data_IF_027105244418
#
_entry.id   IF_027105244418
#
_cell.length_a   1.000
_cell.length_b   1.000
_cell.length_c   1.000
_cell.angle_alpha   90.00
_cell.angle_beta   90.00
_cell.angle_gamma   90.00
#
_symmetry.space_group_name_H-M   'P 1'
#
loop_
_entity.id
_entity.type
_entity.pdbx_description
1 polymer ?
#
# COMPACT_ATOMS: atom_id res chain seq x y z
N UNK A 1 49.88 35.54 -42.20
CA UNK A 1 50.71 34.30 -41.99
C UNK A 1 50.58 33.53 -40.83
N UNK A 2 50.92 32.00 -41.23
CA UNK A 2 50.76 31.00 -40.98
C UNK A 2 49.87 30.76 -39.56
N UNK A 3 49.36 29.48 -39.86
CA UNK A 3 49.59 28.06 -39.21
C UNK A 3 49.58 28.00 -37.52
N UNK A 4 48.94 27.30 -37.06
CA UNK A 4 49.10 25.67 -35.52
C UNK A 4 46.91 25.46 -35.92
N UNK A 5 47.32 24.25 -36.40
CA UNK A 5 47.00 22.91 -36.01
C UNK A 5 45.52 22.82 -35.25
N UNK A 6 44.92 21.66 -35.11
CA UNK A 6 45.09 19.94 -35.38
C UNK A 6 43.66 19.51 -35.71
N UNK A 7 43.67 18.45 -36.29
CA UNK A 7 42.53 17.10 -36.19
C UNK A 7 41.77 17.27 -37.29
N UNK A 8 42.09 16.06 -38.67
CA UNK A 8 41.92 15.80 -39.66
C UNK A 8 40.70 15.02 -40.25
N UNK A 9 39.88 14.99 -40.98
CA UNK A 9 38.81 13.56 -41.50
C UNK A 9 39.57 12.65 -42.62
N UNK A 10 38.61 11.74 -42.16
CA UNK A 10 39.06 10.40 -42.89
C UNK A 10 38.58 10.52 -44.73
N UNK A 11 39.20 9.84 -45.37
CA UNK A 11 38.89 9.19 -46.12
C UNK A 11 37.49 8.05 -46.39
N UNK A 12 36.59 8.17 -47.17
CA UNK A 12 36.21 8.57 -48.21
C UNK A 12 35.74 7.30 -49.11
N UNK A 13 35.20 7.12 -49.41
CA UNK A 13 34.23 5.86 -50.39
C UNK A 13 34.85 5.77 -51.66
N UNK A 14 35.23 5.19 -52.12
CA UNK A 14 34.26 4.53 -54.11
C UNK A 14 35.37 3.38 -54.11
N UNK A 15 34.92 1.63 -54.28
CA UNK A 15 35.51 0.85 -55.45
C UNK A 15 34.41 -0.14 -55.81
N UNK A 16 33.84 0.31 -56.73
CA UNK A 16 32.40 -0.68 -57.28
C UNK A 16 33.69 -1.84 -57.96
N UNK A 17 33.36 -3.10 -57.94
CA UNK A 17 33.91 -4.41 -58.57
C UNK A 17 34.70 -5.05 -58.40
N UNK A 18 34.18 -6.08 -57.33
CA UNK A 18 34.66 -7.11 -57.83
C UNK A 18 33.61 -8.41 -57.46
N UNK A 19 33.03 -9.19 -58.12
CA UNK A 19 31.93 -9.66 -57.72
C UNK A 19 32.51 -11.15 -57.26
N UNK A 20 32.50 -11.58 -56.12
CA UNK A 20 32.43 -13.03 -56.08
C UNK A 20 31.54 -13.52 -55.33
N UNK A 21 31.16 -14.44 -55.95
CA UNK A 21 30.00 -14.93 -55.94
C UNK A 21 29.80 -16.02 -54.19
N UNK A 22 28.43 -15.30 -53.54
CA UNK A 22 28.24 -15.62 -52.55
C UNK A 22 27.05 -17.38 -52.74
N UNK A 23 28.41 -18.69 -52.17
CA UNK A 23 27.88 -19.58 -52.19
C UNK A 23 26.71 -19.26 -51.12
N UNK A 24 25.17 -19.43 -50.79
CA UNK A 24 24.48 -19.60 -50.25
C UNK A 24 24.35 -20.79 -49.41
N UNK A 25 24.65 -21.15 -48.50
CA UNK A 25 24.72 -22.68 -48.12
C UNK A 25 25.55 -23.31 -46.99
N UNK A 26 26.68 -22.89 -46.27
CA UNK A 26 27.45 -22.76 -45.20
C UNK A 26 27.34 -22.27 -43.99
N UNK A 27 26.48 -22.88 -43.41
CA UNK A 27 26.59 -22.26 -41.51
C UNK A 27 27.67 -22.22 -40.70
N UNK A 28 28.11 -20.86 -40.57
CA UNK A 28 29.58 -20.85 -40.14
C UNK A 28 29.78 -21.45 -38.69
N UNK A 29 30.41 -22.13 -38.42
CA UNK A 29 30.40 -22.84 -37.14
C UNK A 29 31.72 -22.70 -36.57
N UNK A 30 31.64 -22.35 -35.28
CA UNK A 30 32.63 -22.20 -34.48
C UNK A 30 32.66 -22.96 -32.97
N UNK A 31 33.87 -22.40 -31.79
CA UNK A 31 33.60 -22.85 -30.38
C UNK A 31 33.96 -21.39 -29.44
N UNK A 32 32.52 -21.23 -28.78
CA UNK A 32 32.16 -20.72 -27.69
C UNK A 32 33.17 -20.85 -26.20
N UNK A 33 33.53 -20.68 -25.32
CA UNK A 33 33.86 -21.55 -24.16
C UNK A 33 33.56 -22.95 -24.56
N UNK A 34 34.51 -23.09 -25.32
CA UNK A 34 34.55 -25.13 -25.09
C UNK A 34 33.31 -25.70 -25.58
N UNK A 35 32.04 -24.99 -25.93
CA UNK A 35 30.96 -25.61 -27.24
C UNK A 35 30.81 -25.60 -28.17
N UNK A 36 30.29 -26.12 -29.14
CA UNK A 36 29.89 -26.21 -30.03
C UNK A 36 28.98 -24.93 -30.73
N UNK A 37 29.31 -24.00 -31.24
CA UNK A 37 28.19 -22.36 -31.87
C UNK A 37 28.41 -22.85 -32.90
N UNK A 38 27.00 -22.68 -33.75
CA UNK A 38 26.70 -22.28 -35.07
C UNK A 38 25.52 -21.25 -35.68
N UNK A 39 26.77 -20.15 -36.23
CA UNK A 39 25.42 -18.88 -36.68
C UNK A 39 24.21 -19.56 -37.98
N UNK A 40 23.32 -19.10 -36.71
CA UNK A 40 21.89 -19.63 -37.70
C UNK A 40 21.96 -18.15 -38.60
N UNK A 41 21.62 -18.32 -39.59
CA UNK A 41 21.45 -17.49 -40.82
C UNK A 41 19.74 -17.33 -41.07
N UNK A 42 19.40 -16.16 -40.54
CA UNK A 42 17.55 -15.93 -40.65
C UNK A 42 17.07 -14.86 -39.46
N UNK A 43 16.20 -14.66 -39.91
CA UNK A 43 15.88 -13.09 -39.04
C UNK A 43 14.84 -14.41 -38.00
N UNK A 44 16.28 -14.48 -37.05
CA UNK A 44 15.33 -15.05 -35.66
C UNK A 44 14.37 -14.03 -35.13
N UNK A 45 13.06 -14.10 -34.93
CA UNK A 45 12.30 -13.40 -34.35
C UNK A 45 12.95 -13.13 -32.77
N UNK A 46 12.79 -12.05 -32.12
CA UNK A 46 13.78 -11.96 -30.75
C UNK A 46 12.48 -12.29 -30.18
N UNK A 47 13.38 -13.69 -29.47
CA UNK A 47 12.75 -13.91 -27.97
C UNK A 47 11.66 -13.13 -27.19
N UNK A 48 12.05 -11.95 -27.36
CA UNK A 48 11.56 -10.99 -26.28
C UNK A 48 10.43 -10.64 -27.13
N UNK A 49 10.32 -10.87 -28.32
CA UNK A 49 8.88 -10.15 -29.54
C UNK A 49 7.88 -11.50 -29.53
N UNK A 50 8.69 -12.62 -29.24
CA UNK A 50 7.68 -13.67 -28.89
C UNK A 50 7.09 -14.45 -27.34
N UNK A 51 7.97 -13.30 -26.75
CA UNK A 51 7.51 -13.17 -25.32
C UNK A 51 6.52 -12.07 -24.91
N UNK A 52 7.01 -11.11 -25.65
CA UNK A 52 5.45 -10.18 -25.42
C UNK A 52 4.28 -10.17 -26.60
N UNK A 53 4.10 -10.72 -27.18
CA UNK A 53 3.44 -11.67 -28.12
C UNK A 53 2.39 -12.52 -27.26
N UNK A 54 2.84 -13.74 -26.84
CA UNK A 54 2.18 -14.63 -25.47
C UNK A 54 1.61 -13.65 -24.59
N UNK A 55 2.17 -12.96 -23.95
CA UNK A 55 2.03 -12.47 -22.82
C UNK A 55 0.70 -10.99 -23.05
N UNK A 56 0.91 -10.93 -24.79
CA UNK A 56 -0.16 -9.73 -24.79
C UNK A 56 -1.30 -10.81 -25.03
N UNK A 57 -1.29 -11.84 -25.47
CA UNK A 57 -2.37 -12.72 -26.49
C UNK A 57 -3.14 -13.32 -24.84
N UNK A 58 -2.30 -13.78 -23.56
CA UNK A 58 -2.56 -14.17 -22.15
C UNK A 58 -3.35 -12.60 -22.06
N UNK A 59 -2.81 -11.52 -21.86
CA UNK A 59 -3.34 -10.43 -21.30
C UNK A 59 -5.18 -10.12 -21.53
N UNK A 60 -4.70 -10.31 -23.48
CA UNK A 60 -6.10 -10.36 -23.65
C UNK A 60 -7.37 -11.31 -23.95
N UNK A 61 -6.86 -11.94 -23.56
CA UNK A 61 -8.00 -13.17 -22.51
C UNK A 61 -8.08 -13.36 -21.14
N UNK A 62 -7.84 -12.35 -20.35
CA UNK A 62 -7.81 -12.28 -18.94
C UNK A 62 -8.46 -10.64 -18.47
N UNK A 63 -8.38 -9.57 -19.44
CA UNK A 63 -8.59 -8.54 -19.46
C UNK A 63 -10.56 -7.76 -19.43
N UNK A 64 -11.12 -8.35 -18.54
CA UNK A 64 -12.68 -8.23 -18.23
C UNK A 64 -12.87 -7.44 -17.46
N UNK A 65 -11.71 -6.47 -17.35
CA UNK A 65 -11.92 -5.00 -16.47
C UNK A 65 -11.48 -4.01 -17.02
N UNK A 66 -12.71 -3.13 -17.64
CA UNK A 66 -11.97 -1.71 -18.29
C UNK A 66 -11.93 -0.52 -16.90
N UNK A 67 -11.31 0.55 -17.10
CA UNK A 67 -10.77 1.59 -16.36
C UNK A 67 -12.39 1.80 -15.89
N UNK A 68 -13.21 2.00 -16.62
CA UNK A 68 -14.85 2.91 -16.06
C UNK A 68 -14.97 2.14 -14.97
N UNK A 69 -15.06 0.50 -15.29
CA UNK A 69 -15.32 -0.60 -14.19
C UNK A 69 -14.91 -0.88 -13.11
N UNK A 70 -13.56 -0.04 -13.04
CA UNK A 70 -12.50 -0.03 -11.67
C UNK A 70 -13.18 1.50 -11.03
N UNK A 71 -14.03 0.96 -9.63
CA UNK A 71 -14.50 1.79 -8.64
C UNK A 71 -12.95 2.56 -7.60
N UNK A 72 -12.53 3.34 -8.53
CA UNK A 72 -11.77 4.48 -8.35
C UNK A 72 -12.59 5.44 -6.89
N UNK A 73 -12.09 4.67 -5.53
CA UNK A 73 -12.55 5.98 -4.54
C UNK A 73 -11.50 6.54 -4.69
N UNK A 74 -11.53 8.15 -4.60
CA UNK A 74 -10.43 8.88 -4.79
C UNK A 74 -10.02 8.91 -3.35
N UNK A 75 -8.88 9.36 -3.51
CA UNK A 75 -7.64 9.15 -2.17
C UNK A 75 -8.65 10.42 -1.74
N UNK A 76 -8.98 10.48 -0.39
CA UNK A 76 -9.53 12.00 0.45
C UNK A 76 -7.85 11.81 0.78
N UNK A 77 -7.59 13.07 1.22
CA UNK A 77 -6.78 13.13 2.08
C UNK A 77 -6.79 12.94 3.71
N UNK A 78 -6.30 12.04 4.44
CA UNK A 78 -5.86 11.62 5.74
C UNK A 78 -6.25 13.05 6.47
N UNK A 79 -7.80 13.49 7.07
CA UNK A 79 -8.08 14.41 7.38
C UNK A 79 -7.37 14.49 9.49
N UNK A 80 -5.81 14.28 9.19
CA UNK A 80 -5.02 14.38 10.87
C UNK A 80 -5.83 15.12 12.03
N UNK A 81 -6.60 14.27 12.88
CA UNK A 81 -6.86 14.57 14.33
C UNK A 81 -5.51 15.67 15.05
N UNK A 82 -5.78 16.67 15.80
CA UNK A 82 -5.14 17.44 16.54
C UNK A 82 -4.81 16.33 17.68
N UNK A 83 -4.04 16.52 18.52
CA UNK A 83 -3.33 15.79 19.96
C UNK A 83 -4.32 15.97 20.88
N UNK A 84 -4.98 16.87 21.10
CA UNK A 84 -6.05 17.06 21.87
C UNK A 84 -7.38 16.74 21.73
N UNK A 85 -7.72 16.66 20.29
CA UNK A 85 -9.38 16.07 19.93
C UNK A 85 -9.15 14.54 19.98
N UNK A 86 -8.03 13.86 19.65
CA UNK A 86 -7.77 12.39 19.94
C UNK A 86 -7.68 12.10 21.37
N UNK A 87 -7.45 12.85 22.49
CA UNK A 87 -7.55 12.86 23.75
C UNK A 87 -8.61 12.65 24.72
N UNK A 88 -9.14 14.31 24.01
CA UNK A 88 -10.59 14.29 23.76
C UNK A 88 -11.98 12.95 23.82
N UNK A 89 -11.72 12.45 22.14
CA UNK A 89 -12.37 10.98 21.86
C UNK A 89 -12.12 10.21 22.64
N UNK A 90 -10.55 9.41 23.25
CA UNK A 90 -10.58 9.11 24.23
C UNK A 90 -10.64 8.88 25.46
N UNK A 91 -10.72 9.83 25.88
CA UNK A 91 -12.15 9.99 27.47
C UNK A 91 -13.41 9.53 27.13
N UNK A 92 -14.03 10.05 26.14
CA UNK A 92 -15.51 9.30 25.81
C UNK A 92 -15.40 8.06 25.88
N UNK A 93 -14.33 6.83 26.08
CA UNK A 93 -14.87 5.59 25.85
C UNK A 93 -14.50 5.22 27.41
N UNK A 94 -15.28 6.15 28.40
CA UNK A 94 -14.91 5.68 29.99
C UNK A 94 -14.01 4.68 30.37
N UNK A 95 -13.25 4.82 29.59
CA UNK A 95 -11.83 3.62 29.73
C UNK A 95 -11.18 4.01 30.89
N UNK A 96 -10.35 4.41 32.28
CA UNK A 96 -9.57 5.38 32.83
C UNK A 96 -8.41 5.16 32.76
N UNK A 97 -7.78 3.84 32.03
CA UNK A 97 -6.37 3.47 31.51
C UNK A 97 -6.45 3.55 30.13
N UNK A 98 -7.11 4.25 29.67
CA UNK A 98 -6.86 4.20 27.98
C UNK A 98 -5.81 5.57 27.63
N UNK A 99 -5.93 6.47 28.34
CA UNK A 99 -4.88 7.76 28.21
C UNK A 99 -3.77 7.01 28.84
N UNK A 100 -3.25 6.17 29.49
CA UNK A 100 -1.83 5.77 29.91
C UNK A 100 -1.21 4.79 29.09
N UNK A 101 -2.72 3.60 28.55
CA UNK A 101 -2.20 2.60 27.26
C UNK A 101 -1.61 3.62 26.00
N UNK A 102 -2.71 4.80 25.63
CA UNK A 102 -2.23 5.59 24.45
C UNK A 102 -0.81 5.68 24.87
N UNK A 103 -0.40 6.52 25.29
CA UNK A 103 1.20 7.17 25.87
C UNK A 103 2.19 5.90 26.24
N UNK A 104 1.72 4.70 26.51
CA UNK A 104 2.82 3.64 26.38
C UNK A 104 3.22 3.10 25.01
N UNK A 105 1.46 3.09 24.30
CA UNK A 105 1.67 2.59 22.85
C UNK A 105 2.52 3.87 22.05
N UNK A 106 2.09 5.08 22.26
CA UNK A 106 2.85 5.83 21.37
C UNK A 106 4.26 5.81 21.62
N UNK A 107 4.88 5.89 22.80
CA UNK A 107 6.28 5.65 23.03
C UNK A 107 7.34 4.33 22.62
N UNK A 108 5.84 2.87 22.85
CA UNK A 108 6.77 2.07 22.14
C UNK A 108 6.97 2.21 20.40
N UNK A 109 6.04 2.80 19.57
CA UNK A 109 6.05 2.62 18.44
C UNK A 109 7.44 3.81 17.84
N UNK A 110 7.24 4.65 18.50
CA UNK A 110 8.19 5.42 18.63
C UNK A 110 9.41 4.99 18.82
N UNK A 111 9.73 4.35 19.44
CA UNK A 111 11.00 3.61 19.92
C UNK A 111 10.99 2.53 18.68
N UNK A 112 10.44 2.40 17.25
CA UNK A 112 10.76 1.55 16.05
C UNK A 112 10.61 0.26 16.46
N UNK A 113 10.36 -0.53 17.41
CA UNK A 113 10.20 -1.85 17.81
C UNK A 113 8.43 -2.26 17.09
N UNK A 114 8.67 -3.19 16.50
CA UNK A 114 7.27 -3.68 16.39
C UNK A 114 6.54 -2.82 14.93
N UNK A 115 5.37 -3.86 14.55
CA UNK A 115 4.83 -3.42 13.47
C UNK A 115 3.80 -2.72 14.18
N UNK A 116 3.03 -1.49 13.55
CA UNK A 116 2.24 -0.58 14.12
C UNK A 116 1.04 -1.06 14.09
N UNK A 117 0.44 -2.05 13.35
CA UNK A 117 -0.70 -2.26 13.36
C UNK A 117 -0.85 -3.64 14.52
N UNK A 118 0.09 -4.23 14.59
CA UNK A 118 -0.25 -5.15 15.22
C UNK A 118 -0.14 -4.96 17.05
N UNK A 119 0.69 -3.58 17.01
CA UNK A 119 0.44 -3.12 18.42
C UNK A 119 -0.41 -2.47 18.93
N UNK A 120 -1.33 -1.33 17.81
CA UNK A 120 -2.34 -0.85 18.12
C UNK A 120 -3.23 -2.04 18.70
N UNK A 121 -3.46 -2.89 17.52
CA UNK A 121 -4.54 -3.91 18.30
C UNK A 121 -4.52 -4.89 19.22
N UNK A 122 -3.11 -4.96 19.78
CA UNK A 122 -3.07 -5.35 21.12
C UNK A 122 -3.46 -4.11 22.29
N UNK A 123 -2.97 -3.36 22.21
CA UNK A 123 -3.49 -1.84 22.68
C UNK A 123 -4.86 -2.14 23.30
N UNK A 124 -5.52 -1.67 21.99
CA UNK A 124 -6.81 -1.54 21.72
C UNK A 124 -7.63 -2.40 21.05
N UNK A 125 -8.69 -2.73 21.21
CA UNK A 125 -9.73 -3.87 20.86
C UNK A 125 -10.58 -3.62 19.89
N UNK A 126 -11.27 -2.03 20.34
CA UNK A 126 -12.14 -1.14 18.95
C UNK A 126 -11.23 -1.16 18.26
N UNK A 127 -11.56 -0.92 16.73
CA UNK A 127 -10.85 -0.70 15.61
C UNK A 127 -10.68 0.93 15.26
N UNK A 128 -11.81 1.83 16.04
CA UNK A 128 -11.73 3.00 16.03
C UNK A 128 -10.96 3.33 17.00
N UNK A 129 -10.52 3.01 18.16
CA UNK A 129 -9.62 3.33 19.23
C UNK A 129 -8.35 2.79 18.57
N UNK A 130 -7.80 1.89 17.58
CA UNK A 130 -6.87 1.35 17.12
C UNK A 130 -5.91 2.71 16.16
N UNK A 131 -7.31 3.37 15.40
CA UNK A 131 -7.13 4.05 14.66
C UNK A 131 -7.03 5.51 15.51
N UNK A 132 -7.34 5.69 16.10
CA UNK A 132 -7.01 6.74 17.31
C UNK A 132 -5.77 6.87 17.96
N UNK A 133 -5.24 5.76 17.95
CA UNK A 133 -4.10 5.48 18.79
C UNK A 133 -2.80 5.76 17.58
N UNK A 134 -2.62 4.93 16.72
CA UNK A 134 -2.11 5.27 15.73
C UNK A 134 -1.84 6.35 15.07
N UNK A 135 -3.19 7.74 15.14
CA UNK A 135 -3.29 9.23 14.65
C UNK A 135 -2.38 9.69 15.90
N UNK A 136 -2.46 9.56 16.83
CA UNK A 136 -1.52 9.84 18.47
C UNK A 136 -0.25 9.82 17.94
N UNK A 137 -0.19 8.34 17.80
CA UNK A 137 1.52 8.33 17.59
C UNK A 137 1.86 9.37 16.54
N UNK A 138 1.46 8.79 15.25
CA UNK A 138 1.55 9.89 14.40
C UNK A 138 1.82 11.29 14.75
N UNK A 139 1.02 11.76 15.23
CA UNK A 139 0.74 13.60 15.35
C UNK A 139 2.36 13.59 16.38
N UNK A 140 2.16 12.65 17.38
CA UNK A 140 3.51 12.77 18.23
C UNK A 140 4.87 12.57 17.99
N UNK A 141 4.66 11.49 16.79
CA UNK A 141 6.47 11.42 16.26
C UNK A 141 6.47 12.45 15.72
N UNK A 142 5.76 13.22 14.48
CA UNK A 142 5.62 14.68 14.07
C UNK A 142 6.32 15.73 14.84
N UNK A 143 5.55 15.96 15.88
CA UNK A 143 6.15 17.07 16.91
C UNK A 143 7.48 16.48 17.12
N UNK A 144 7.81 15.52 17.88
CA UNK A 144 9.00 15.33 18.16
C UNK A 144 10.13 15.07 17.28
N UNK A 145 10.27 15.29 15.55
CA UNK A 145 10.95 14.55 14.67
C UNK A 145 11.55 13.61 14.60
N UNK A 146 10.60 12.29 14.56
CA UNK A 146 10.76 11.40 14.73
C UNK A 146 11.29 10.69 13.48
N UNK A 147 12.17 9.63 12.87
CA UNK A 147 12.34 9.04 11.84
C UNK A 147 11.61 9.65 10.75
N UNK A 148 11.50 9.34 9.47
CA UNK A 148 10.74 9.76 8.20
C UNK A 148 10.17 8.16 7.95
N UNK A 149 10.92 7.59 8.33
CA UNK A 149 10.78 5.84 7.76
C UNK A 149 9.55 5.49 9.00
N UNK A 150 9.50 5.95 9.99
CA UNK A 150 8.96 5.42 10.92
C UNK A 150 7.46 6.15 10.85
N UNK A 151 7.40 7.54 10.68
CA UNK A 151 6.57 8.42 10.19
C UNK A 151 5.51 7.47 9.19
N UNK A 152 6.07 7.16 8.28
CA UNK A 152 5.71 6.36 6.91
C UNK A 152 5.31 5.03 7.29
N UNK A 153 5.73 4.27 7.54
CA UNK A 153 5.08 2.83 8.51
C UNK A 153 3.93 3.24 9.32
N UNK A 154 3.82 4.43 10.00
CA UNK A 154 2.32 4.79 10.88
C UNK A 154 1.19 5.03 10.04
N UNK A 155 1.59 5.56 8.66
CA UNK A 155 0.36 6.46 7.04
C UNK A 155 0.79 4.95 6.96
N UNK A 156 1.04 4.15 6.42
CA UNK A 156 0.88 2.74 5.86
C UNK A 156 -0.10 2.26 6.71
N UNK A 157 0.02 1.81 8.08
CA UNK A 157 -0.63 1.02 9.19
C UNK A 157 -1.84 1.89 9.12
N UNK A 158 -2.38 3.38 8.94
CA UNK A 158 -3.16 3.74 9.15
C UNK A 158 -4.25 3.58 7.91
N UNK A 159 -3.29 4.21 6.32
CA UNK A 159 -4.47 3.74 5.29
C UNK A 159 -4.45 1.74 5.36
N UNK A 160 -3.84 1.11 6.00
CA UNK A 160 -4.46 -0.09 5.79
C UNK A 160 -5.82 -0.88 6.62
N UNK A 161 -5.66 -0.07 7.66
CA UNK A 161 -6.75 0.03 8.74
C UNK A 161 -7.74 0.37 8.00
N UNK A 162 -7.78 2.05 7.70
CA UNK A 162 -8.79 2.46 6.94
C UNK A 162 -9.55 1.74 5.56
N UNK A 163 -8.63 1.08 4.83
CA UNK A 163 -8.85 0.17 3.39
C UNK A 163 -9.96 -1.00 3.96
N UNK A 164 -9.33 -1.95 5.40
CA UNK A 164 -9.83 -2.70 5.96
C UNK A 164 -11.47 -2.74 6.41
N UNK A 165 -11.01 -1.59 7.43
CA UNK A 165 -12.04 -1.47 8.12
C UNK A 165 -12.68 -0.08 8.27
N UNK A 166 -12.51 0.85 7.38
CA UNK A 166 -13.23 2.05 7.11
C UNK A 166 -14.58 2.43 7.88
N UNK A 167 -15.76 1.44 7.02
CA UNK A 167 -16.95 2.14 7.72
C UNK A 167 -17.31 1.74 9.02
N UNK A 168 -16.20 0.58 9.61
CA UNK A 168 -16.43 0.30 11.17
C UNK A 168 -16.14 1.29 12.12
N UNK A 169 -15.08 1.88 11.55
CA UNK A 169 -13.56 3.47 12.23
C UNK A 169 -14.63 4.63 12.25
N UNK A 170 -15.61 4.70 11.01
CA UNK A 170 -16.23 5.83 10.72
C UNK A 170 -17.60 5.60 11.91
N UNK A 171 -18.02 4.63 11.60
CA UNK A 171 -19.18 4.18 12.68
C UNK A 171 -18.95 4.60 14.36
N UNK A 172 -17.90 3.63 14.59
CA UNK A 172 -17.21 3.75 15.79
C UNK A 172 -16.88 5.75 16.44
N UNK A 173 -16.15 6.02 15.61
CA UNK A 173 -16.14 7.52 16.11
C UNK A 173 -16.88 8.39 15.91
N UNK A 174 -17.78 8.32 14.80
CA UNK A 174 -19.33 9.07 15.07
C UNK A 174 -20.17 8.94 16.17
N UNK A 175 -20.16 7.51 16.75
CA UNK A 175 -20.72 7.36 18.02
C UNK A 175 -20.30 7.66 19.15
N UNK A 176 -18.51 7.40 19.08
CA UNK A 176 -18.40 7.71 20.50
C UNK A 176 -18.40 9.12 21.59
N UNK A 177 -18.77 9.81 21.25
CA UNK A 177 -19.40 10.71 21.95
C UNK A 177 -20.44 10.46 22.52
N UNK A 178 -21.81 10.37 21.96
CA UNK A 178 -23.38 9.71 22.40
C UNK A 178 -23.20 8.59 23.07
N UNK A 179 -21.93 7.45 22.97
CA UNK A 179 -22.08 6.12 24.05
C UNK A 179 -21.55 6.79 25.04
N UNK A 180 -20.25 7.86 25.22
CA UNK A 180 -19.82 8.18 26.13
C UNK A 180 -20.61 9.06 27.59
N UNK A 181 -21.39 9.54 26.76
CA UNK A 181 -22.55 10.47 27.19
C UNK A 181 -23.74 9.58 27.96
N UNK A 182 -24.40 8.53 27.54
CA UNK A 182 -25.35 7.29 28.12
C UNK A 182 -24.56 6.31 28.66
N UNK A 183 -23.09 5.79 28.92
CA UNK A 183 -22.22 4.66 29.09
C UNK A 183 -21.25 4.99 30.72
N UNK A 184 -21.89 4.57 31.65
CA UNK A 184 -21.55 4.75 32.42
C UNK A 184 -19.93 4.19 33.10
N UNK A 185 -19.53 2.89 31.79
CA UNK A 185 -18.33 2.52 31.76
C UNK A 185 -17.82 1.91 30.57
N UNK A 186 -16.77 1.93 30.33
CA UNK A 186 -16.23 1.10 29.00
C UNK A 186 -16.32 0.22 28.01
N UNK A 187 -17.45 -1.08 29.00
CA UNK A 187 -18.52 -1.85 28.36
C UNK A 187 -19.95 -1.71 27.70
N UNK A 188 -20.12 -0.32 28.50
CA UNK A 188 -21.53 0.48 28.26
C UNK A 188 -21.30 1.57 26.79
N UNK A 189 -19.76 1.88 26.31
CA UNK A 189 -19.82 2.44 25.40
C UNK A 189 -19.63 1.23 24.15
N UNK A 190 -18.99 -0.01 24.28
CA UNK A 190 -18.75 -0.51 23.40
C UNK A 190 -20.09 -1.39 23.13
N UNK A 191 -20.98 -1.69 24.49
CA UNK A 191 -22.15 -2.34 23.78
C UNK A 191 -22.78 -1.54 22.85
N UNK A 192 -23.28 -0.21 23.41
CA UNK A 192 -23.58 1.18 22.37
C UNK A 192 -23.33 1.08 20.92
N UNK A 193 -21.73 1.26 20.40
CA UNK A 193 -21.10 1.30 19.45
C UNK A 193 -21.48 -0.43 18.88
N UNK A 194 -21.14 -1.39 19.36
CA UNK A 194 -21.69 -2.79 18.51
C UNK A 194 -23.33 -2.58 18.31
N UNK A 195 -23.96 -2.25 19.12
CA UNK A 195 -25.68 -2.15 18.80
C UNK A 195 -25.61 -1.22 17.51
N UNK A 196 -25.31 0.20 17.39
CA UNK A 196 -25.19 1.27 16.30
C UNK A 196 -24.96 0.65 15.20
N UNK A 197 -23.00 -0.42 15.32
CA UNK A 197 -22.75 -0.61 14.31
C UNK A 197 -23.41 -2.04 13.38
N UNK A 198 -24.07 -2.75 14.04
CA UNK A 198 -24.71 -3.89 13.78
C UNK A 198 -26.25 -2.94 13.10
N UNK A 199 -26.95 -2.10 13.30
CA UNK A 199 -28.14 -1.65 12.63
C UNK A 199 -27.42 -1.19 11.30
N UNK A 200 -26.50 0.21 11.54
CA UNK A 200 -25.86 0.93 10.66
C UNK A 200 -25.05 0.30 8.98
N UNK A 201 -24.52 -0.83 9.66
CA UNK A 201 -23.89 -1.96 8.79
C UNK A 201 -24.52 -3.26 8.23
N UNK A 202 -25.41 -3.48 9.06
CA UNK A 202 -26.10 -4.32 8.86
C UNK A 202 -25.89 -5.56 8.63
N UNK A 203 -24.98 -5.84 9.91
CA UNK A 203 -24.31 -7.08 10.56
C UNK A 203 -25.39 -7.87 11.03
N UNK A 204 -26.27 -8.67 10.62
CA UNK A 204 -27.55 -9.46 10.98
C UNK A 204 -28.39 -8.35 11.71
N UNK A 205 -29.91 -8.74 11.26
CA UNK A 205 -30.83 -7.48 11.21
C UNK A 205 -31.49 -7.71 12.44
N UNK A 206 -32.22 -6.72 13.49
CA UNK A 206 -32.88 -7.03 14.46
C UNK A 206 -33.23 -8.54 15.05
N UNK A 207 -33.62 -8.99 14.34
CA UNK A 207 -33.87 -10.48 14.77
C UNK A 207 -32.51 -11.32 15.73
N UNK A 208 -31.71 -10.84 15.22
CA UNK A 208 -30.35 -11.39 15.92
C UNK A 208 -29.96 -11.59 17.49
N UNK A 209 -30.49 -9.11 17.22
CA UNK A 209 -30.03 -9.00 18.56
C UNK A 209 -31.32 -9.32 19.77
N UNK A 210 -32.48 -9.73 19.21
CA UNK A 210 -33.25 -10.11 19.98
C UNK A 210 -33.46 -11.17 20.56
N UNK A 211 -32.77 -12.12 19.62
CA UNK A 211 -32.53 -13.09 20.30
C UNK A 211 -31.54 -13.39 21.39
N UNK A 212 -30.13 -12.79 21.51
CA UNK A 212 -29.03 -12.33 22.16
C UNK A 212 -29.47 -12.25 23.77
N UNK A 213 -30.67 -11.27 23.82
CA UNK A 213 -31.43 -10.74 24.89
C UNK A 213 -32.42 -11.56 26.02
N UNK A 214 -32.39 -12.62 25.90
CA UNK A 214 -33.28 -13.72 26.08
C UNK A 214 -32.32 -14.41 27.17
N UNK A 215 -31.88 -14.67 28.14
CA UNK A 215 -31.84 -15.20 29.21
C UNK A 215 -31.48 -14.19 30.70
#
# INVERSE_FOLDING_TARGET
MNRIDTGGPAPGFDSPGQQAGFDAGQSRTGTLLGEHAVLLEGDISSLGDAAEEISLHMAEKTEDKHHAERKLRPERPVELLRLGEILEMLQQTQDPNAQARLEELAARLLSGQGSPRRQAARAFGEVSQQYLALQYALRKGEQEGAAPELLESLRDALAELELESGPRIRAGLNTLGSAGEFAADARGVQSFQDTYRDIVLGEDTLAWTFRQQAW
#
